data_IF_831727296722
#
_entry.id   IF_831727296722
#
_cell.length_a   1.000
_cell.length_b   1.000
_cell.length_c   1.000
_cell.angle_alpha   90.00
_cell.angle_beta   90.00
_cell.angle_gamma   90.00
#
_symmetry.space_group_name_H-M   'P 1'
#
loop_
_entity.id
_entity.type
_entity.pdbx_description
1 polymer ?
#
# COMPACT_ATOMS: atom_id res chain seq x y z
N UNK A 1 19.52 7.02 3.81
CA UNK A 1 19.40 5.41 3.11
C UNK A 1 18.11 5.33 2.95
N UNK A 2 17.30 5.09 1.54
CA UNK A 2 16.23 4.98 0.92
C UNK A 2 15.94 3.32 1.18
N UNK A 3 14.91 3.27 2.24
CA UNK A 3 14.62 1.81 2.57
C UNK A 3 13.29 0.99 1.31
N UNK A 4 12.36 2.47 0.89
CA UNK A 4 11.57 2.03 -0.14
C UNK A 4 12.08 2.20 -1.06
N UNK A 5 12.24 1.51 -2.31
CA UNK A 5 12.78 1.77 -3.51
C UNK A 5 11.85 1.94 -4.75
N UNK A 6 10.72 1.13 -4.94
CA UNK A 6 9.77 1.41 -6.06
C UNK A 6 8.31 1.11 -5.03
N UNK A 7 7.20 1.46 -5.86
CA UNK A 7 6.31 1.08 -5.75
C UNK A 7 5.35 0.43 -6.58
N UNK A 8 4.94 -0.47 -7.15
CA UNK A 8 4.14 -0.64 -8.57
C UNK A 8 3.02 -1.47 -8.52
N UNK A 9 1.57 0.02 -8.91
CA UNK A 9 0.23 -0.84 -8.55
C UNK A 9 0.40 -2.12 -9.83
N UNK A 10 -0.77 -3.07 -9.05
CA UNK A 10 -0.92 -3.93 -9.87
C UNK A 10 -2.28 -4.20 -10.47
N UNK A 11 -3.22 -3.66 -9.55
CA UNK A 11 -4.75 -3.10 -10.31
C UNK A 11 -5.04 -2.19 -9.10
N UNK A 12 -6.00 -1.74 -10.00
CA UNK A 12 -7.07 -0.37 -9.97
C UNK A 12 -8.47 -0.62 -9.79
N UNK A 13 -9.43 -0.21 -8.59
CA UNK A 13 -10.52 -0.17 -8.86
C UNK A 13 -10.93 0.81 -8.39
N UNK A 14 -12.38 1.31 -9.04
CA UNK A 14 -13.26 2.23 -8.52
C UNK A 14 -14.80 2.21 -8.40
N UNK A 15 -15.07 2.76 -7.33
CA UNK A 15 -16.91 2.92 -7.37
C UNK A 15 -16.86 4.38 -6.29
N UNK A 16 -17.56 5.24 -7.06
CA UNK A 16 -18.01 6.52 -6.76
C UNK A 16 -16.76 7.20 -6.46
N UNK A 17 -16.74 7.60 -5.41
CA UNK A 17 -15.79 8.92 -4.87
C UNK A 17 -14.70 7.56 -3.85
N UNK A 18 -14.60 5.91 -4.15
CA UNK A 18 -13.93 5.27 -3.82
C UNK A 18 -12.95 4.66 -4.83
N UNK A 19 -11.42 4.87 -4.23
CA UNK A 19 -10.22 4.01 -5.37
C UNK A 19 -9.90 2.80 -4.23
N UNK A 20 -9.71 1.45 -4.55
CA UNK A 20 -8.63 0.65 -4.21
C UNK A 20 -7.52 0.47 -5.26
N UNK A 21 -6.61 0.24 -4.72
CA UNK A 21 -5.24 -0.21 -5.50
C UNK A 21 -4.43 -1.32 -4.92
N UNK A 22 -4.53 -2.23 -5.24
CA UNK A 22 -3.46 -3.74 -5.32
C UNK A 22 -1.96 -3.13 -5.97
N UNK A 23 -1.09 -2.87 -4.85
CA UNK A 23 0.13 -3.06 -5.17
C UNK A 23 1.03 -3.30 -4.06
N UNK A 24 2.63 -3.18 -4.55
CA UNK A 24 3.88 -3.71 -3.85
C UNK A 24 4.66 -2.49 -3.50
N UNK A 25 4.85 -2.66 -2.15
CA UNK A 25 5.98 -1.84 -1.77
C UNK A 25 7.50 -2.51 -2.14
N UNK A 26 8.42 -2.50 -2.74
CA UNK A 26 9.62 -2.96 -2.72
C UNK A 26 10.79 -2.38 -1.84
N UNK A 27 11.39 -3.23 -0.86
CA UNK A 27 11.73 -3.12 -0.24
C UNK A 27 13.47 -3.79 -0.14
N UNK A 28 14.17 -3.68 -1.45
CA UNK A 28 15.66 -4.52 -1.58
C UNK A 28 16.27 -4.64 -0.82
N UNK A 29 16.88 -3.33 -0.27
CA UNK A 29 17.48 -3.54 1.48
C UNK A 29 16.94 -4.86 2.29
N UNK A 30 15.94 -5.57 2.49
CA UNK A 30 15.27 -6.13 3.34
C UNK A 30 14.75 -7.57 2.68
N UNK A 31 15.42 -7.74 1.61
CA UNK A 31 14.82 -8.77 0.73
C UNK A 31 13.29 -9.17 0.70
N UNK A 32 12.59 -7.81 0.89
CA UNK A 32 10.88 -8.36 1.24
C UNK A 32 10.41 -7.24 -0.16
N UNK A 33 9.61 -8.08 -0.66
CA UNK A 33 8.31 -7.69 -1.54
C UNK A 33 6.77 -7.35 -0.40
N UNK A 34 6.57 -6.41 -0.06
CA UNK A 34 5.52 -6.10 1.07
C UNK A 34 3.86 -5.91 -0.13
N UNK A 35 3.76 -7.06 -0.46
CA UNK A 35 2.00 -7.34 -0.94
C UNK A 35 0.84 -5.89 -0.31
N UNK A 36 0.22 -5.42 -0.44
CA UNK A 36 -0.47 -4.64 0.44
C UNK A 36 -1.85 -4.14 -1.09
N UNK A 37 -2.83 -3.90 -0.17
CA UNK A 37 -3.81 -2.90 -0.80
C UNK A 37 -4.39 -1.61 0.00
N UNK A 38 -5.01 -0.41 -0.86
CA UNK A 38 -5.53 0.58 -0.07
C UNK A 38 -6.74 1.07 -0.74
N UNK A 39 -7.36 1.18 0.18
CA UNK A 39 -8.97 1.94 -0.15
C UNK A 39 -8.74 3.64 0.36
N UNK A 40 -8.99 4.00 -0.60
CA UNK A 40 -8.80 5.89 -0.35
C UNK A 40 -10.11 5.96 -0.59
N UNK A 41 -10.48 7.01 0.55
CA UNK A 41 -11.93 7.94 0.28
C UNK A 41 -11.66 9.17 -0.68
N UNK A 42 -12.19 9.81 -1.23
CA UNK A 42 -12.35 11.08 -2.05
C UNK A 42 -13.57 12.43 -1.16
N UNK A 43 -13.13 13.15 -1.02
CA UNK A 43 -14.08 14.36 -1.23
C UNK A 43 -14.04 16.14 -2.13
N UNK A 44 -14.38 16.34 -2.89
CA UNK A 44 -14.16 17.28 -3.33
C UNK A 44 -12.78 16.94 -4.20
N UNK A 45 -12.30 16.43 -4.31
CA UNK A 45 -11.13 15.97 -5.39
C UNK A 45 -10.31 15.56 -4.34
N UNK A 46 -10.22 15.87 -2.93
CA UNK A 46 -8.92 15.77 -1.72
C UNK A 46 -9.28 13.98 -1.18
N UNK A 47 -7.85 13.54 -1.33
CA UNK A 47 -7.69 12.29 -0.34
C UNK A 47 -8.50 12.36 1.12
N UNK A 48 -9.57 11.97 1.45
CA UNK A 48 -9.99 12.31 3.46
C UNK A 48 -9.91 11.42 4.08
N UNK A 49 -9.89 9.66 3.58
CA UNK A 49 -9.49 8.57 4.27
C UNK A 49 -8.28 7.76 3.65
N UNK A 50 -7.40 7.14 4.08
CA UNK A 50 -6.48 5.83 3.79
C UNK A 50 -6.61 4.73 4.65
N UNK A 51 -7.22 3.45 4.09
CA UNK A 51 -7.61 2.34 5.07
C UNK A 51 -5.96 1.63 3.98
N UNK A 52 -4.96 1.15 4.97
CA UNK A 52 -3.95 0.47 4.13
C UNK A 52 -3.95 -1.16 5.23
N UNK A 53 -4.13 -1.90 3.94
CA UNK A 53 -4.56 -3.43 4.12
C UNK A 53 -2.49 -4.12 3.78
N UNK A 54 -2.41 -4.91 4.43
CA UNK A 54 -0.87 -5.47 4.80
C UNK A 54 -0.84 -6.85 5.33
N UNK A 55 -0.07 -7.87 5.67
CA UNK A 55 0.81 -8.50 6.03
C UNK A 55 1.80 -8.08 6.89
N UNK A 56 1.89 -7.25 8.19
CA UNK A 56 2.84 -7.07 9.01
C UNK A 56 3.54 -8.07 9.37
N UNK A 57 3.49 -9.79 9.81
CA UNK A 57 4.64 -10.54 10.14
C UNK A 57 6.13 -10.65 9.54
N UNK A 58 6.43 -9.54 8.43
CA UNK A 58 7.79 -9.45 7.75
C UNK A 58 8.36 -8.14 8.87
N UNK A 59 7.38 -7.77 9.92
CA UNK A 59 8.01 -6.78 10.91
C UNK A 59 7.81 -7.00 11.93
N UNK A 60 7.11 -8.26 12.26
CA UNK A 60 7.02 -8.64 13.87
C UNK A 60 8.61 -8.90 14.31
N UNK A 61 8.91 -9.00 15.08
CA UNK A 61 10.20 -8.96 15.85
C UNK A 61 9.92 -10.02 16.87
N UNK A 62 10.95 -11.17 16.71
CA UNK A 62 11.24 -12.33 17.38
C UNK A 62 10.89 -12.12 18.62
N UNK A 63 10.16 -12.13 19.64
CA UNK A 63 10.51 -12.49 21.41
C UNK A 63 11.53 -13.15 21.67
#
# INVERSE_FOLDING_TARGET
>A
MKILTKIEVRSKFVSGDQVMLAYDFLFPAMNLNLRSAVLMNFQESQIVKIELFYDARPFEQKK
#
